data_IF_736197721690
#
_entry.id   IF_736197721690
#
_cell.length_a   1.000
_cell.length_b   1.000
_cell.length_c   1.000
_cell.angle_alpha   90.00
_cell.angle_beta   90.00
_cell.angle_gamma   90.00
#
_symmetry.space_group_name_H-M   'P 1'
#
loop_
_entity.id
_entity.type
_entity.pdbx_description
1 polymer ?
#
# COMPACT_ATOMS: atom_id res chain seq x y z
N UNK A 1 -17.89 98.66 -49.63
CA UNK A 1 -17.93 97.43 -50.47
C UNK A 1 -16.22 97.62 -50.56
N UNK A 2 -15.92 95.85 -50.52
CA UNK A 2 -14.38 95.74 -49.79
C UNK A 2 -13.42 95.54 -48.95
N UNK A 3 -13.57 94.24 -48.35
CA UNK A 3 -12.65 93.61 -47.72
C UNK A 3 -11.57 94.04 -46.24
N UNK A 4 -12.07 92.62 -45.61
CA UNK A 4 -11.86 91.85 -44.58
C UNK A 4 -10.61 92.60 -43.88
N UNK A 5 -10.68 92.29 -42.67
CA UNK A 5 -9.51 92.83 -41.14
C UNK A 5 -9.12 91.20 -40.61
N UNK A 6 -7.79 91.41 -40.39
CA UNK A 6 -7.00 90.58 -38.84
C UNK A 6 -7.10 89.00 -39.25
N UNK A 7 -5.63 88.98 -39.74
CA UNK A 7 -4.84 88.10 -38.90
C UNK A 7 -5.28 87.20 -37.51
N UNK A 8 -4.90 85.72 -37.29
CA UNK A 8 -5.43 84.98 -36.21
C UNK A 8 -4.79 85.49 -35.22
N UNK A 9 -5.81 85.13 -33.86
CA UNK A 9 -5.54 84.16 -33.48
C UNK A 9 -6.83 83.48 -31.87
N UNK A 10 -6.39 82.17 -32.17
CA UNK A 10 -6.88 81.25 -31.97
C UNK A 10 -7.77 80.83 -30.29
N UNK A 11 -9.25 80.50 -30.80
CA UNK A 11 -9.94 79.77 -29.68
C UNK A 11 -9.71 78.70 -29.64
N UNK A 12 -8.96 77.77 -28.58
CA UNK A 12 -9.41 76.34 -28.28
C UNK A 12 -9.70 75.98 -27.20
N UNK A 13 -10.57 75.09 -26.98
CA UNK A 13 -11.04 74.08 -25.76
C UNK A 13 -10.90 72.66 -26.05
N UNK A 14 -11.16 71.93 -25.23
CA UNK A 14 -10.39 71.53 -23.97
C UNK A 14 -8.81 70.40 -24.35
N UNK A 15 -7.89 70.51 -23.92
CA UNK A 15 -6.87 68.71 -23.83
C UNK A 15 -7.60 68.05 -22.91
N UNK A 16 -7.75 66.51 -23.48
CA UNK A 16 -8.23 65.42 -22.69
C UNK A 16 -6.90 65.20 -22.52
N UNK A 17 -6.96 64.96 -20.97
CA UNK A 17 -5.60 64.20 -20.29
C UNK A 17 -5.31 62.66 -20.23
N UNK A 18 -4.26 62.35 -21.14
CA UNK A 18 -4.03 60.61 -21.37
C UNK A 18 -4.69 59.84 -20.33
N UNK A 19 -5.22 59.17 -20.81
CA UNK A 19 -5.52 58.15 -19.99
C UNK A 19 -4.25 56.87 -19.79
N UNK A 20 -3.76 56.58 -18.56
CA UNK A 20 -2.74 56.05 -17.92
C UNK A 20 -3.17 54.61 -18.83
N UNK A 21 -2.69 53.87 -19.96
CA UNK A 21 -2.98 52.51 -20.19
C UNK A 21 -2.78 52.05 -18.82
N UNK A 22 -4.00 51.47 -18.02
CA UNK A 22 -4.09 50.90 -16.71
C UNK A 22 -3.43 48.92 -17.21
N UNK A 23 -2.42 48.98 -16.43
CA UNK A 23 -1.26 47.58 -16.93
C UNK A 23 -2.00 46.31 -16.46
N UNK A 24 -2.68 46.00 -17.86
CA UNK A 24 -3.52 44.79 -17.24
C UNK A 24 -2.75 43.71 -16.64
N UNK A 25 -1.29 43.72 -16.90
CA UNK A 25 -0.14 42.58 -16.02
C UNK A 25 -0.11 42.69 -14.68
N UNK A 26 -0.43 44.21 -14.52
CA UNK A 26 -0.18 43.80 -12.49
C UNK A 26 -1.62 43.03 -12.28
N UNK A 27 -2.69 43.49 -12.52
CA UNK A 27 -3.84 42.47 -12.17
C UNK A 27 -3.80 41.09 -12.27
N UNK A 28 -3.25 40.17 -13.32
CA UNK A 28 -3.33 39.18 -13.82
C UNK A 28 -1.83 38.71 -12.73
N UNK A 29 -1.27 39.09 -12.46
CA UNK A 29 -0.21 38.51 -12.09
C UNK A 29 -0.40 38.38 -10.40
N UNK A 30 -1.29 39.13 -9.65
CA UNK A 30 -1.96 38.22 -8.07
C UNK A 30 -2.61 37.24 -8.46
N UNK A 31 -3.51 36.90 -9.65
CA UNK A 31 -4.15 35.89 -9.64
C UNK A 31 -3.02 34.74 -10.65
N UNK A 32 -2.31 35.02 -10.94
CA UNK A 32 -1.71 33.86 -11.31
C UNK A 32 -0.52 33.10 -10.58
N UNK A 33 -0.21 34.38 -9.68
CA UNK A 33 0.77 33.60 -8.27
C UNK A 33 -0.57 32.84 -7.27
N UNK A 34 -1.90 33.07 -7.63
CA UNK A 34 -2.75 32.50 -6.57
C UNK A 34 -3.35 30.78 -6.79
N UNK A 35 -3.19 31.36 -8.39
CA UNK A 35 -3.69 29.76 -9.16
C UNK A 35 -2.48 29.07 -9.12
N UNK A 36 -1.04 29.11 -9.43
CA UNK A 36 0.00 28.75 -8.71
C UNK A 36 0.34 28.33 -7.25
N UNK A 37 -0.29 29.04 -6.61
CA UNK A 37 0.01 28.39 -5.00
C UNK A 37 -1.27 27.20 -4.78
N UNK A 38 -1.97 27.45 -5.47
CA UNK A 38 -3.16 26.37 -4.91
C UNK A 38 -3.07 25.10 -5.85
N UNK A 39 -2.52 25.33 -6.80
CA UNK A 39 -1.95 24.00 -7.74
C UNK A 39 -1.04 23.41 -7.18
N UNK A 40 -0.07 24.15 -6.53
CA UNK A 40 1.31 23.55 -5.67
C UNK A 40 0.66 22.89 -4.49
N UNK A 41 -0.33 23.92 -3.61
CA UNK A 41 -0.60 23.23 -2.53
C UNK A 41 -1.72 22.03 -2.96
N UNK A 42 -2.15 21.96 -4.22
CA UNK A 42 -2.89 20.85 -3.91
C UNK A 42 -2.57 19.17 -4.80
N UNK A 43 -1.32 19.64 -5.24
CA UNK A 43 -0.37 18.90 -6.17
C UNK A 43 0.74 17.80 -4.73
N UNK A 44 1.43 18.93 -3.77
CA UNK A 44 1.39 18.16 -2.77
C UNK A 44 0.35 17.64 -1.57
N UNK A 45 -0.72 18.06 -1.55
CA UNK A 45 -1.62 17.35 -0.39
C UNK A 45 -2.07 15.80 -1.54
N UNK A 46 -2.45 15.91 -2.69
CA UNK A 46 -2.63 14.51 -3.40
C UNK A 46 -1.60 13.68 -3.12
N UNK A 47 -0.10 14.20 -3.44
CA UNK A 47 0.83 12.90 -3.72
C UNK A 47 1.02 12.97 -2.58
N UNK A 48 0.88 13.05 -1.29
CA UNK A 48 0.56 12.53 0.31
C UNK A 48 0.15 11.95 0.36
N UNK A 49 -1.40 12.34 -0.02
CA UNK A 49 -2.76 11.22 -0.06
C UNK A 49 -2.71 10.14 -0.84
N UNK A 50 -2.11 10.30 -1.97
CA UNK A 50 -2.18 8.95 -2.29
C UNK A 50 -1.32 7.98 -2.12
N UNK A 51 -0.24 8.16 -1.16
CA UNK A 51 0.21 6.62 -0.23
C UNK A 51 -0.67 6.46 0.76
N UNK A 52 -1.62 6.88 1.19
CA UNK A 52 -2.57 6.73 2.27
C UNK A 52 -3.83 4.88 2.03
N UNK A 53 -4.03 4.48 3.01
CA UNK A 53 -4.70 3.63 2.90
C UNK A 53 -6.33 3.91 2.41
N UNK A 54 -6.76 5.36 3.08
CA UNK A 54 -7.73 6.17 2.68
C UNK A 54 -7.96 6.49 0.86
N UNK A 55 -6.76 6.56 0.36
CA UNK A 55 -6.78 7.21 -1.02
C UNK A 55 -7.25 5.38 -1.65
N UNK A 56 -6.64 4.37 -1.43
CA UNK A 56 -7.22 3.06 -2.09
C UNK A 56 -8.37 2.68 -1.96
N UNK A 57 -8.64 2.80 -0.96
CA UNK A 57 -10.40 2.60 -0.56
C UNK A 57 -11.12 3.74 -1.05
N UNK A 58 -10.90 4.59 -0.98
CA UNK A 58 -11.73 5.90 -1.83
C UNK A 58 -11.69 5.78 -3.50
N UNK A 59 -10.77 5.81 -3.43
CA UNK A 59 -10.58 5.21 -5.43
C UNK A 59 -10.97 3.80 -5.99
N UNK A 60 -10.81 2.68 -5.36
CA UNK A 60 -10.87 1.50 -5.23
C UNK A 60 -11.15 0.58 -4.66
N UNK A 61 -12.43 1.25 -3.67
CA UNK A 61 -13.20 0.53 -2.70
C UNK A 61 -13.60 -0.90 -3.09
N UNK A 62 -14.10 -1.47 -4.24
CA UNK A 62 -14.62 -2.43 -4.95
C UNK A 62 -13.68 -3.78 -4.88
N UNK A 63 -12.72 -3.07 -5.00
CA UNK A 63 -11.56 -3.83 -5.14
C UNK A 63 -10.16 -4.03 -4.29
N UNK A 64 -10.53 -3.21 -3.52
CA UNK A 64 -9.01 -3.06 -2.87
C UNK A 64 -9.62 -3.04 -1.56
N UNK A 65 -11.55 -3.24 -0.87
CA UNK A 65 -11.94 -2.76 0.44
C UNK A 65 -11.58 -3.94 1.61
N UNK A 66 -11.09 -5.16 0.92
CA UNK A 66 -10.60 -6.25 1.90
C UNK A 66 -9.15 -5.85 2.30
N UNK A 67 -8.64 -5.32 1.84
CA UNK A 67 -7.00 -5.27 1.81
C UNK A 67 -6.84 -4.36 2.54
N UNK A 68 -7.74 -3.32 2.22
CA UNK A 68 -8.02 -1.90 3.30
C UNK A 68 -7.94 -2.31 4.47
N UNK A 69 -9.54 -2.66 4.85
CA UNK A 69 -9.56 -3.60 5.78
C UNK A 69 -8.48 -4.43 6.98
N UNK A 70 -8.09 -5.82 6.02
CA UNK A 70 -6.80 -6.13 6.64
C UNK A 70 -6.19 -5.46 7.17
N UNK A 71 -5.36 -4.11 6.43
CA UNK A 71 -4.22 -3.00 6.91
C UNK A 71 -5.28 -2.33 7.75
N UNK A 72 -6.19 -1.72 8.15
CA UNK A 72 -6.29 -0.91 9.26
C UNK A 72 -7.72 -1.43 10.15
N UNK A 73 -7.88 -2.14 10.11
CA UNK A 73 -9.63 -2.75 11.33
C UNK A 73 -8.68 -3.95 11.64
N UNK A 74 -8.24 -4.99 10.82
CA UNK A 74 -8.41 -6.27 11.53
C UNK A 74 -6.64 -6.40 11.97
N UNK A 75 -6.61 -6.44 13.39
CA UNK A 75 -5.55 -6.55 14.27
C UNK A 75 -4.82 -7.83 14.39
N UNK A 76 -5.70 -8.91 13.89
CA UNK A 76 -4.93 -10.66 13.47
C UNK A 76 -3.84 -10.52 12.71
N UNK A 77 -4.02 -9.76 11.06
CA UNK A 77 -3.79 -9.56 9.81
C UNK A 77 -2.28 -9.45 9.86
N UNK A 78 -1.42 -10.17 8.93
CA UNK A 78 0.33 -9.71 9.18
C UNK A 78 0.10 -8.18 8.67
N UNK A 79 -0.34 -7.62 7.99
CA UNK A 79 -0.80 -6.20 7.00
C UNK A 79 -1.06 -5.63 8.39
N UNK A 80 -2.04 -5.68 8.84
CA UNK A 80 -2.10 -4.82 10.07
C UNK A 80 -0.85 -4.16 11.02
N UNK A 81 -0.51 -5.43 11.33
CA UNK A 81 0.57 -5.50 12.32
C UNK A 81 2.08 -4.78 11.89
N UNK A 82 2.44 -5.18 10.70
CA UNK A 82 3.25 -3.72 9.58
C UNK A 82 2.77 -2.45 9.47
N UNK A 83 1.58 -2.07 9.76
CA UNK A 83 1.42 -0.81 9.49
C UNK A 83 1.66 0.07 10.21
N UNK A 84 2.39 0.04 11.00
CA UNK A 84 3.51 1.14 11.66
C UNK A 84 4.79 1.28 11.52
N UNK A 85 5.15 0.24 10.86
CA UNK A 85 7.00 0.05 10.13
C UNK A 85 6.45 0.67 9.01
N UNK A 86 5.36 0.87 8.05
CA UNK A 86 5.16 1.46 6.92
C UNK A 86 4.54 2.86 7.16
N UNK A 87 4.40 3.19 8.57
CA UNK A 87 3.92 4.74 8.27
C UNK A 87 2.46 4.83 8.05
N UNK A 88 1.73 3.71 7.66
CA UNK A 88 0.52 3.78 7.95
C UNK A 88 -0.12 4.19 6.50
N UNK A 89 1.37 3.39 5.31
CA UNK A 89 1.11 3.63 3.35
C UNK A 89 0.88 2.30 3.05
N UNK A 90 -0.13 2.07 2.22
CA UNK A 90 0.19 1.07 1.58
C UNK A 90 1.32 0.69 0.28
N UNK A 91 2.09 2.08 -0.22
CA UNK A 91 3.21 2.32 -0.84
C UNK A 91 4.06 1.67 -0.02
N UNK A 92 4.30 1.63 1.45
CA UNK A 92 5.70 1.05 2.11
C UNK A 92 5.87 -0.33 1.61
N UNK A 93 4.65 -1.01 1.44
CA UNK A 93 4.75 -2.57 1.04
C UNK A 93 4.87 -2.63 -1.02
N UNK A 94 3.74 -2.12 -1.11
CA UNK A 94 3.36 -2.19 -2.58
C UNK A 94 3.75 -0.79 -3.66
N UNK A 95 5.43 -0.62 -3.53
CA UNK A 95 6.13 0.45 -4.19
C UNK A 95 5.18 0.43 -5.83
N UNK A 96 4.69 1.70 -5.59
CA UNK A 96 4.48 2.19 -7.27
C UNK A 96 4.66 3.21 -7.78
N UNK A 97 5.00 3.43 -8.96
CA UNK A 97 5.18 4.23 -9.50
C UNK A 97 4.02 5.35 -10.27
N UNK A 98 4.10 6.66 -10.83
CA UNK A 98 2.78 7.82 -10.95
C UNK A 98 2.49 6.75 -12.49
N UNK A 99 3.24 6.17 -13.12
CA UNK A 99 2.60 5.71 -14.48
C UNK A 99 1.73 4.60 -14.16
N UNK A 100 2.59 3.82 -13.19
CA UNK A 100 1.54 2.52 -12.57
C UNK A 100 0.15 2.98 -12.01
N UNK A 101 0.22 3.85 -11.05
CA UNK A 101 -1.15 4.15 -10.57
C UNK A 101 -2.03 4.44 -11.50
N UNK A 102 -1.51 5.79 -12.24
CA UNK A 102 -2.62 5.74 -13.24
C UNK A 102 -3.03 4.61 -14.23
N UNK A 103 -2.32 3.77 -14.34
CA UNK A 103 -3.09 2.39 -15.22
C UNK A 103 -3.71 1.66 -14.36
N UNK A 104 -3.36 1.50 -12.68
CA UNK A 104 -4.36 1.33 -11.75
C UNK A 104 -6.30 1.46 -11.87
N UNK A 105 -5.27 3.06 -11.83
CA UNK A 105 -7.11 3.65 -11.52
C UNK A 105 -7.91 3.68 -13.26
N UNK A 106 -7.11 3.57 -14.62
CA UNK A 106 -7.64 3.52 -16.03
C UNK A 106 -8.37 2.29 -15.98
N UNK A 107 -7.39 1.05 -15.52
CA UNK A 107 -8.33 -0.57 -15.72
C UNK A 107 -9.59 -0.44 -14.21
N UNK A 108 -9.19 0.19 -13.22
CA UNK A 108 -10.12 0.13 -12.36
C UNK A 108 -11.72 0.73 -13.14
N UNK A 109 -11.41 2.23 -13.59
CA UNK A 109 -12.50 2.86 -14.48
C UNK A 109 -13.13 2.25 -15.33
N UNK A 110 -12.07 1.17 -16.02
CA UNK A 110 -12.60 0.30 -16.93
C UNK A 110 -13.29 -0.80 -17.24
N UNK A 111 -13.16 -1.56 -15.75
CA UNK A 111 -13.70 -2.80 -15.45
C UNK A 111 -12.58 -3.81 -15.87
N UNK A 112 -11.40 -3.70 -16.53
CA UNK A 112 -10.35 -4.43 -17.12
C UNK A 112 -9.35 -4.68 -16.35
N UNK A 113 -9.88 -5.48 -15.07
CA UNK A 113 -9.20 -6.53 -13.94
C UNK A 113 -9.57 -7.78 -14.07
N UNK A 114 -8.52 -8.65 -13.15
CA UNK A 114 -9.19 -10.33 -12.97
C UNK A 114 -9.05 -10.22 -11.74
N UNK A 115 -10.35 -10.89 -11.60
CA UNK A 115 -10.31 -11.16 -10.24
C UNK A 115 -10.32 -13.02 -10.13
N UNK A 116 -9.24 -13.51 -8.60
CA UNK A 116 -8.39 -12.64 -7.21
C UNK A 116 -7.60 -12.59 -8.19
N UNK A 117 -7.22 -10.56 -7.62
CA UNK A 117 -6.25 -10.19 -8.00
C UNK A 117 -4.86 -11.09 -7.92
N UNK A 118 -3.96 -10.71 -9.04
CA UNK A 118 -2.66 -11.74 -8.81
C UNK A 118 -1.91 -11.05 -7.57
N UNK A 119 -1.22 -12.08 -6.84
CA UNK A 119 -0.75 -11.11 -5.34
C UNK A 119 0.64 -11.24 -5.70
N UNK A 120 0.93 -9.79 -5.14
CA UNK A 120 2.24 -9.54 -5.12
C UNK A 120 3.30 -10.41 -3.73
N UNK A 121 4.48 -10.92 -4.77
CA UNK A 121 5.03 -11.92 -3.99
C UNK A 121 6.23 -11.15 -3.46
N UNK A 122 7.01 -11.29 -2.34
CA UNK A 122 7.87 -10.53 -1.63
C UNK A 122 9.09 -11.63 -1.53
N UNK A 123 10.35 -11.39 -1.84
CA UNK A 123 11.44 -12.42 -1.64
C UNK A 123 11.60 -12.12 0.15
N UNK A 124 12.46 -13.21 0.71
CA UNK A 124 12.99 -12.89 1.77
C UNK A 124 14.19 -11.64 2.05
N UNK A 125 14.50 -11.28 0.85
CA UNK A 125 15.39 -9.70 0.90
C UNK A 125 14.55 -8.55 1.18
N UNK A 126 13.31 -8.60 0.79
CA UNK A 126 12.33 -7.13 1.11
C UNK A 126 12.05 -7.18 2.86
N UNK A 127 11.78 -8.67 3.18
CA UNK A 127 11.45 -8.97 4.67
C UNK A 127 12.70 -8.47 5.77
N UNK A 128 13.92 -9.46 5.24
CA UNK A 128 15.58 -8.91 5.75
C UNK A 128 15.91 -7.78 5.26
N UNK A 129 15.31 -6.72 5.00
CA UNK A 129 16.14 -5.22 4.92
C UNK A 129 16.72 -5.12 6.16
N UNK A 130 17.74 -4.15 6.25
CA UNK A 130 18.32 -3.68 7.27
C UNK A 130 17.25 -2.93 8.18
N UNK A 131 16.75 -2.82 9.58
CA UNK A 131 15.81 -1.97 10.47
C UNK A 131 14.41 -2.82 10.30
N UNK A 132 14.49 -4.34 9.56
CA UNK A 132 13.17 -4.67 9.71
C UNK A 132 13.77 -6.34 10.30
N UNK A 133 13.94 -7.20 9.57
CA UNK A 133 14.05 -8.58 10.09
C UNK A 133 15.79 -9.57 9.94
N UNK A 134 16.12 -7.93 9.50
CA UNK A 134 17.94 -8.78 9.79
C UNK A 134 18.71 -9.50 10.72
N UNK A 135 17.96 -9.67 11.95
CA UNK A 135 18.78 -10.41 13.13
C UNK A 135 18.16 -10.85 14.33
N UNK A 136 17.92 -11.63 14.89
CA UNK A 136 17.49 -12.34 16.33
C UNK A 136 16.34 -13.37 15.47
N UNK A 137 16.52 -14.54 15.54
CA UNK A 137 15.59 -15.46 15.41
C UNK A 137 14.41 -15.73 14.42
N UNK A 138 15.02 -14.91 13.09
CA UNK A 138 13.95 -15.02 12.01
C UNK A 138 14.73 -16.42 11.28
N UNK A 139 15.64 -16.51 11.30
CA UNK A 139 16.65 -16.85 10.45
C UNK A 139 17.16 -18.37 10.67
N UNK A 140 17.39 -19.90 9.97
CA UNK A 140 17.97 -20.30 10.52
C UNK A 140 18.94 -20.67 11.42
N UNK A 141 18.90 -21.36 12.78
CA UNK A 141 19.79 -21.21 13.53
C UNK A 141 19.91 -20.45 14.16
N UNK A 142 19.10 -19.44 14.03
CA UNK A 142 19.53 -17.73 14.96
C UNK A 142 18.88 -18.77 16.74
N UNK A 143 20.40 -17.90 17.72
CA UNK A 143 19.61 -18.66 18.88
C UNK A 143 18.98 -17.53 19.61
N UNK A 144 17.82 -16.88 19.29
CA UNK A 144 16.59 -16.19 19.18
C UNK A 144 15.84 -16.58 18.72
N UNK A 145 15.48 -17.30 18.32
CA UNK A 145 14.16 -17.66 17.47
C UNK A 145 13.00 -17.74 18.54
N UNK A 146 12.13 -16.79 17.96
CA UNK A 146 10.99 -17.02 18.44
C UNK A 146 9.96 -18.43 18.92
N UNK A 147 10.43 -19.17 17.88
CA UNK A 147 10.67 -20.43 17.84
C UNK A 147 11.58 -21.33 18.57
N UNK A 148 12.48 -20.98 19.16
CA UNK A 148 14.34 -21.57 19.84
C UNK A 148 13.72 -22.79 21.21
N UNK A 149 11.96 -22.52 21.59
CA UNK A 149 11.87 -22.76 22.41
C UNK A 149 10.82 -23.97 22.57
N UNK A 150 10.43 -24.21 21.11
CA UNK A 150 9.66 -25.56 20.31
C UNK A 150 10.38 -26.79 20.13
N UNK A 151 10.22 -27.94 20.11
CA UNK A 151 10.58 -29.17 20.22
C UNK A 151 10.70 -29.25 18.48
N UNK A 152 9.92 -28.40 17.85
CA UNK A 152 10.98 -27.94 16.21
C UNK A 152 10.81 -26.73 16.05
N UNK A 153 11.93 -26.08 14.95
CA UNK A 153 11.89 -24.75 14.49
C UNK A 153 11.27 -24.59 13.18
N UNK A 154 10.34 -24.14 13.36
CA UNK A 154 10.20 -23.93 11.63
C UNK A 154 10.94 -22.88 10.39
N UNK A 155 11.89 -22.16 11.58
CA UNK A 155 12.59 -21.28 10.59
C UNK A 155 14.18 -22.30 9.97
N UNK A 156 14.21 -23.41 10.74
CA UNK A 156 15.37 -24.54 10.05
C UNK A 156 15.59 -24.67 8.74
N UNK A 157 16.74 -24.85 8.24
CA UNK A 157 17.39 -25.46 7.26
C UNK A 157 16.99 -26.37 6.99
N UNK A 158 16.30 -27.62 7.33
CA UNK A 158 16.30 -28.69 7.04
C UNK A 158 15.45 -29.11 5.83
N UNK A 159 14.39 -28.34 5.12
CA UNK A 159 14.46 -28.36 3.92
C UNK A 159 14.95 -27.49 2.95
N UNK A 160 15.71 -26.52 3.95
CA UNK A 160 17.02 -25.43 2.59
C UNK A 160 16.12 -23.96 3.13
N UNK A 161 16.81 -22.86 2.64
CA UNK A 161 15.88 -22.09 3.02
C UNK A 161 14.87 -21.42 2.21
N UNK A 162 13.17 -21.58 2.88
CA UNK A 162 11.86 -21.33 3.04
C UNK A 162 11.85 -20.23 2.24
N UNK A 163 11.21 -19.49 1.39
CA UNK A 163 10.47 -17.65 1.49
C UNK A 163 9.70 -17.60 2.41
N UNK A 164 9.53 -16.41 2.82
CA UNK A 164 8.95 -16.28 4.53
C UNK A 164 7.68 -15.85 3.81
N UNK A 165 6.91 -15.28 2.55
CA UNK A 165 6.03 -15.58 1.43
C UNK A 165 4.99 -16.44 1.93
N UNK A 166 6.04 -17.94 2.04
CA UNK A 166 5.12 -19.64 1.28
C UNK A 166 4.47 -19.91 3.06
N UNK A 167 4.39 -18.98 4.28
CA UNK A 167 3.69 -19.42 5.07
C UNK A 167 3.16 -17.63 5.74
N UNK A 168 3.86 -16.67 6.30
CA UNK A 168 3.17 -15.32 5.88
C UNK A 168 2.93 -14.78 5.22
N UNK A 169 1.68 -14.73 5.58
CA UNK A 169 0.69 -14.04 4.30
C UNK A 169 0.30 -12.66 5.10
N UNK A 170 0.63 -11.28 4.43
CA UNK A 170 -0.08 -10.16 4.71
C UNK A 170 -1.49 -10.15 5.30
N UNK A 171 -2.26 -9.54 4.04
CA UNK A 171 -3.61 -9.69 3.85
C UNK A 171 -4.47 -10.78 3.96
N UNK A 172 -3.99 -12.13 3.99
CA UNK A 172 -5.13 -13.18 4.10
C UNK A 172 -3.85 -13.95 5.60
N UNK A 173 -4.92 -15.11 5.75
CA UNK A 173 -4.66 -15.98 7.08
C UNK A 173 -3.23 -16.47 7.06
N UNK A 174 -2.87 -16.72 7.61
CA UNK A 174 -0.94 -17.15 7.30
C UNK A 174 -1.64 -19.11 7.52
N UNK A 175 -0.54 -19.40 6.79
CA UNK A 175 -0.38 -20.79 6.89
C UNK A 175 1.03 -21.52 6.79
N UNK A 176 0.42 -22.91 7.71
CA UNK A 176 1.55 -23.48 8.30
C UNK A 176 1.92 -24.32 7.09
N UNK A 177 2.59 -24.21 6.61
CA UNK A 177 2.90 -24.81 5.36
C UNK A 177 3.29 -26.50 5.57
N UNK A 178 4.03 -27.14 6.85
CA UNK A 178 4.52 -27.58 7.17
C UNK A 178 3.23 -28.89 7.22
N UNK A 179 2.39 -28.27 7.99
CA UNK A 179 1.48 -29.41 7.97
C UNK A 179 0.94 -30.09 6.77
N UNK A 180 1.51 -29.60 5.30
CA UNK A 180 0.33 -29.75 4.33
C UNK A 180 1.10 -31.52 3.81
N UNK A 181 2.25 -31.96 5.09
CA UNK A 181 3.25 -33.24 4.73
C UNK A 181 3.54 -33.76 5.79
N UNK A 182 3.50 -32.99 7.17
CA UNK A 182 3.77 -33.69 8.77
C UNK A 182 2.87 -33.46 9.31
N UNK A 183 2.07 -34.14 10.27
CA UNK A 183 1.05 -34.18 11.18
C UNK A 183 1.72 -33.19 12.25
N UNK A 184 1.39 -32.19 12.99
CA UNK A 184 2.20 -31.86 13.91
C UNK A 184 1.26 -32.63 15.24
N UNK A 185 2.49 -33.41 16.06
CA UNK A 185 1.59 -34.11 17.04
C UNK A 185 2.09 -36.36 16.66
N UNK A 186 2.47 -35.94 15.24
CA UNK A 186 2.69 -36.68 14.40
C UNK A 186 4.41 -37.07 14.06
N UNK A 187 4.97 -36.06 14.71
CA UNK A 187 6.04 -36.85 14.64
C UNK A 187 6.16 -37.68 15.66
N UNK A 188 6.56 -39.04 15.17
CA UNK A 188 6.14 -40.59 15.50
C UNK A 188 6.61 -41.05 17.13
N UNK A 189 6.69 -40.03 17.64
CA UNK A 189 6.96 -40.36 19.25
C UNK A 189 6.74 -39.97 20.29
N UNK A 190 6.66 -38.79 20.80
CA UNK A 190 6.42 -38.39 22.72
C UNK A 190 6.22 -36.91 22.71
N UNK A 191 5.86 -36.46 21.80
CA UNK A 191 5.33 -34.63 22.45
C UNK A 191 4.21 -34.05 21.86
N UNK A 192 3.00 -34.78 21.71
CA UNK A 192 1.76 -34.08 21.55
C UNK A 192 1.66 -32.79 20.70
N UNK A 193 0.94 -31.80 20.84
CA UNK A 193 0.80 -30.81 20.24
C UNK A 193 1.31 -29.71 21.12
N UNK A 194 1.93 -28.85 20.72
CA UNK A 194 2.63 -27.16 21.28
C UNK A 194 1.30 -26.97 22.36
N UNK A 195 1.89 -26.20 23.09
CA UNK A 195 0.69 -24.59 23.72
C UNK A 195 0.78 -23.54 22.68
N UNK A 196 -0.57 -23.00 22.95
CA UNK A 196 -1.11 -22.00 21.61
C UNK A 196 -1.07 -22.88 20.56
N UNK A 197 -1.11 -23.90 19.79
CA UNK A 197 -1.13 -24.95 18.69
C UNK A 197 -2.66 -25.43 18.66
N UNK A 198 -3.51 -25.18 17.63
CA UNK A 198 -5.00 -26.30 17.67
C UNK A 198 -4.57 -27.29 16.51
N UNK A 199 -5.20 -28.60 16.70
CA UNK A 199 -5.29 -29.72 15.78
C UNK A 199 -6.67 -29.25 14.67
N UNK A 200 -6.26 -29.19 13.27
CA UNK A 200 -7.10 -29.26 12.32
C UNK A 200 -7.21 -30.24 11.67
N UNK A 201 -8.72 -30.72 10.77
CA UNK A 201 -8.73 -31.20 9.77
C UNK A 201 -8.15 -31.03 8.31
N UNK A 202 -6.64 -32.06 8.11
CA UNK A 202 -6.47 -31.42 6.49
C UNK A 202 -6.86 -32.05 5.42
N UNK A 203 -7.78 -32.90 5.51
CA UNK A 203 -8.29 -33.84 4.35
C UNK A 203 -7.93 -34.60 4.02
N UNK A 204 -8.40 -36.03 3.51
CA UNK A 204 -8.32 -37.50 3.39
C UNK A 204 -8.29 -38.28 4.94
N UNK A 205 -9.16 -37.44 6.12
CA UNK A 205 -8.67 -38.37 7.63
C UNK A 205 -7.33 -37.82 7.86
N UNK A 206 -6.84 -37.10 7.21
CA UNK A 206 -5.52 -36.65 7.77
C UNK A 206 -5.70 -35.41 8.72
N UNK A 207 -4.78 -35.30 10.26
CA UNK A 207 -4.91 -34.07 11.08
C UNK A 207 -3.37 -33.45 11.52
N UNK A 208 -3.21 -32.15 11.30
CA UNK A 208 -2.21 -31.40 11.98
C UNK A 208 -2.40 -30.48 12.67
N UNK A 209 -1.20 -30.31 13.78
CA UNK A 209 -1.37 -29.23 14.25
C UNK A 209 -0.77 -27.86 13.52
N UNK A 210 -1.50 -26.68 14.17
CA UNK A 210 -1.07 -25.39 13.38
C UNK A 210 -1.07 -24.60 14.80
N UNK A 211 -0.17 -23.43 14.73
CA UNK A 211 -0.59 -22.26 15.58
C UNK A 211 -1.94 -21.78 15.67
N UNK A 212 -2.44 -21.35 16.88
CA UNK A 212 -3.74 -20.82 16.79
C UNK A 212 -3.87 -19.35 15.86
N UNK A 213 -5.01 -19.36 15.94
CA UNK A 213 -4.94 -18.55 14.41
C UNK A 213 -4.47 -18.82 13.34
N UNK A 214 -3.44 -19.61 12.80
CA UNK A 214 -3.31 -20.08 11.71
C UNK A 214 -3.94 -20.72 10.49
N UNK A 215 -3.35 -21.31 9.41
CA UNK A 215 -4.51 -22.27 8.80
C UNK A 215 -3.40 -23.32 7.88
N UNK A 216 -3.81 -24.11 7.32
CA UNK A 216 -2.80 -24.76 6.05
C UNK A 216 -3.35 -24.59 4.38
N UNK A 217 -2.60 -24.28 3.55
CA UNK A 217 -2.60 -24.18 2.59
C UNK A 217 -3.60 -24.90 1.74
N UNK A 218 -4.26 -25.91 2.33
CA UNK A 218 -5.32 -26.89 1.66
C UNK A 218 -6.16 -26.34 1.71
N UNK A 219 -6.59 -26.14 3.33
CA UNK A 219 -7.69 -25.18 3.59
C UNK A 219 -8.29 -23.44 3.09
N UNK A 220 -7.20 -23.23 2.72
CA UNK A 220 -6.98 -21.77 1.94
C UNK A 220 -7.40 -21.85 0.78
N UNK A 221 -6.54 -22.82 -0.29
CA UNK A 221 -7.18 -23.14 -1.08
C UNK A 221 -8.87 -22.97 -1.29
N UNK A 222 -9.09 -24.63 -0.46
CA UNK A 222 -10.78 -24.40 -0.70
C UNK A 222 -11.70 -23.40 -0.55
N UNK A 223 -11.37 -22.74 0.33
CA UNK A 223 -11.65 -21.19 1.03
C UNK A 223 -11.81 -20.57 -0.29
N UNK A 224 -11.08 -20.52 -0.90
CA UNK A 224 -10.98 -19.88 -2.35
C UNK A 224 -11.90 -19.92 -3.05
N UNK A 225 -12.24 -21.55 -3.26
CA UNK A 225 -12.63 -22.28 -4.26
C UNK A 225 -11.52 -22.55 -5.76
N UNK A 226 -10.11 -22.81 -5.15
CA UNK A 226 -8.91 -22.60 -6.39
C UNK A 226 -9.02 -24.17 -6.49
#
# INVERSE_FOLDING_TARGET
MADEIKETAGTETPEQAPKKKKSWKGKRLPIVIAAVVVVTVLGVAGWAWRATPQFCDTICHSTMGKYYDSFVNDSTSLAYQHASAVNNQCLGCHEQTLSQSMHQTQAQLAGSYSEPFEKVVFSNDFCLQSGCHTGGGVMPGATESSTADYPFDPHSTYHGVQQCNSCHLMHDQSVFTCASCHQVGAWEGEGGVPDGWVVMELGDGKTGGVPDGWTTPMLVQQERGE
#
